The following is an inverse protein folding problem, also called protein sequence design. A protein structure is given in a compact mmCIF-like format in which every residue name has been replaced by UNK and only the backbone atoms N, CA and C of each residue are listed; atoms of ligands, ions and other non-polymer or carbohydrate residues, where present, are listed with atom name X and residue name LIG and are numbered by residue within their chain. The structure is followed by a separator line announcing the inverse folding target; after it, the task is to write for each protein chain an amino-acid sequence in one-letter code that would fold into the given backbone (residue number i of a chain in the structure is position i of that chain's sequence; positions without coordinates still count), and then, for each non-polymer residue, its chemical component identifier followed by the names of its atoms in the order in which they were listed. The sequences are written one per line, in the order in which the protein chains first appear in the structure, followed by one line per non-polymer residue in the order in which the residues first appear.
data_IF_924871309090
#
_entry.id   IF_924871309090
#
_cell.length_a   1.000
_cell.length_b   1.000
_cell.length_c   1.000
_cell.angle_alpha   90.00
_cell.angle_beta   90.00
_cell.angle_gamma   90.00
#
_symmetry.space_group_name_H-M   'P 1'
#
loop_
_entity.id
_entity.type
_entity.pdbx_description
1 polymer ?
#
# COMPACT_ATOMS: atom_id res chain seq x y z
N UNK A 1 -16.75 15.99 -2.27
CA UNK A 1 -16.01 15.58 -3.81
C UNK A 1 -16.93 15.98 -4.66
N UNK A 2 -16.73 16.11 -6.19
CA UNK A 2 -17.42 16.33 -6.94
C UNK A 2 -18.08 14.81 -7.50
N UNK A 3 -19.48 15.30 -7.70
CA UNK A 3 -20.54 13.95 -8.24
C UNK A 3 -19.30 13.30 -9.50
N UNK A 4 -20.01 11.87 -9.41
CA UNK A 4 -18.99 11.12 -10.64
C UNK A 4 -17.37 11.20 -10.54
N UNK A 5 -16.75 11.41 -9.07
CA UNK A 5 -15.27 11.50 -9.12
C UNK A 5 -14.54 10.33 -9.28
N UNK A 6 -13.03 10.57 -9.54
CA UNK A 6 -12.49 9.36 -9.41
C UNK A 6 -10.95 9.71 -8.45
N UNK A 7 -10.80 8.36 -7.82
CA UNK A 7 -9.35 8.51 -7.14
C UNK A 7 -8.90 7.36 -7.62
N UNK A 8 -7.65 7.80 -8.29
CA UNK A 8 -6.46 6.42 -8.84
C UNK A 8 -5.58 6.45 -7.77
N UNK A 9 -4.94 5.78 -6.55
CA UNK A 9 -3.77 5.65 -5.82
C UNK A 9 -3.02 4.85 -6.84
N UNK A 10 -2.19 5.54 -7.06
CA UNK A 10 -0.80 4.73 -7.98
C UNK A 10 0.26 4.10 -6.95
N UNK A 11 -0.10 2.52 -6.40
CA UNK A 11 0.14 1.76 -5.85
C UNK A 11 1.51 0.83 -6.45
N UNK A 12 1.17 -0.17 -5.98
CA UNK A 12 2.34 -1.03 -6.57
C UNK A 12 2.16 -2.12 -6.04
N UNK A 13 1.97 -3.63 -6.64
CA UNK A 13 2.51 -5.58 -6.16
C UNK A 13 3.39 -5.18 -5.48
N UNK A 14 4.36 -4.48 -5.14
CA UNK A 14 5.31 -5.12 -3.76
C UNK A 14 4.92 -5.18 -2.44
N UNK A 15 2.94 -4.30 -2.17
CA UNK A 15 2.41 -4.06 -1.22
C UNK A 15 2.01 -5.31 -1.10
N UNK A 16 0.94 -6.10 -1.76
CA UNK A 16 0.53 -7.45 -1.87
C UNK A 16 1.86 -8.58 -1.36
N UNK A 17 2.94 -8.22 -1.78
CA UNK A 17 4.21 -9.04 -1.84
C UNK A 17 4.16 -8.98 -0.48
N UNK A 18 4.42 -7.60 0.09
CA UNK A 18 5.42 -7.96 1.60
C UNK A 18 4.59 -8.06 2.79
N UNK A 19 2.96 -8.20 2.22
CA UNK A 19 2.15 -8.02 2.88
C UNK A 19 1.63 -9.55 3.21
N UNK A 20 1.92 -10.89 2.09
CA UNK A 20 1.64 -11.71 2.12
C UNK A 20 3.18 -12.52 2.84
N UNK A 21 4.19 -12.19 2.99
CA UNK A 21 5.55 -12.56 4.01
C UNK A 21 5.28 -12.07 5.29
N UNK A 22 4.45 -11.25 5.52
CA UNK A 22 4.39 -10.53 6.87
C UNK A 22 3.48 -11.47 7.45
N UNK A 23 3.41 -11.40 9.06
CA UNK A 23 2.66 -12.58 10.00
C UNK A 23 1.12 -12.49 9.97
N UNK A 24 0.53 -13.51 9.91
CA UNK A 24 -0.45 -13.26 9.87
C UNK A 24 -1.75 -12.43 10.19
N UNK A 25 -1.20 -12.19 11.13
CA UNK A 25 -2.31 -11.04 12.21
C UNK A 25 -1.90 -9.28 11.64
N UNK A 26 -0.55 -9.28 10.87
CA UNK A 26 -0.43 -8.07 10.44
C UNK A 26 -1.22 -8.21 8.72
N UNK A 27 -0.76 -9.39 8.01
CA UNK A 27 -1.98 -9.69 7.30
C UNK A 27 -4.04 -9.26 7.43
N UNK A 28 -4.47 -9.82 8.37
CA UNK A 28 -5.75 -9.77 8.97
C UNK A 28 -5.96 -8.01 9.42
N UNK A 29 -4.79 -7.51 10.09
CA UNK A 29 -5.23 -6.15 10.44
C UNK A 29 -5.63 -5.35 9.37
N UNK A 30 -4.61 -5.42 8.38
CA UNK A 30 -4.46 -4.81 6.76
C UNK A 30 -5.74 -4.91 5.92
N UNK A 31 -6.07 -6.41 6.09
CA UNK A 31 -7.13 -6.94 5.19
C UNK A 31 -8.62 -6.56 5.99
N UNK A 32 -8.80 -6.03 6.93
CA UNK A 32 -9.68 -5.95 7.90
C UNK A 32 -10.82 -5.20 7.13
N UNK A 33 -11.79 -5.48 6.80
CA UNK A 33 -12.96 -4.90 6.59
C UNK A 33 -13.73 -4.17 7.59
N UNK A 34 -13.41 -3.82 9.01
CA UNK A 34 -13.54 -2.34 9.39
C UNK A 34 -12.69 -1.77 9.71
N UNK A 35 -11.28 -2.07 8.81
CA UNK A 35 -10.26 -1.16 9.38
C UNK A 35 -10.52 0.48 9.09
N UNK A 36 -10.25 1.27 10.18
CA UNK A 36 -10.29 2.61 10.04
C UNK A 36 -9.32 3.37 9.85
N UNK A 37 -9.22 4.66 9.00
CA UNK A 37 -8.30 5.36 9.06
C UNK A 37 -7.33 5.48 10.55
N UNK A 38 -8.03 5.84 11.23
CA UNK A 38 -6.76 6.18 12.44
C UNK A 38 -5.95 5.15 12.83
N UNK A 39 -7.07 3.55 13.04
CA UNK A 39 -5.94 1.91 13.13
C UNK A 39 -5.05 1.89 11.79
N UNK A 40 -5.15 2.46 10.88
CA UNK A 40 -4.33 2.60 9.67
C UNK A 40 -3.02 3.43 10.20
N UNK A 41 -3.22 4.38 10.48
CA UNK A 41 -2.39 5.25 11.56
C UNK A 41 -1.63 4.67 12.11
N UNK A 42 -2.19 4.51 12.95
CA UNK A 42 -1.64 3.34 14.42
C UNK A 42 -0.47 2.12 13.65
N UNK A 43 -1.10 1.26 12.52
CA UNK A 43 -0.07 0.25 12.22
C UNK A 43 0.58 1.18 11.34
N UNK A 44 1.03 2.13 11.04
CA UNK A 44 1.81 3.09 10.51
C UNK A 44 3.22 3.06 11.49
N UNK A 45 2.22 3.81 12.62
CA UNK A 45 3.11 4.33 13.36
C UNK A 45 4.15 3.47 14.33
N UNK A 46 3.26 2.06 14.33
CA UNK A 46 3.57 0.95 14.99
C UNK A 46 4.91 0.27 14.07
N UNK A 47 4.82 0.84 12.97
CA UNK A 47 5.93 0.14 12.37
C UNK A 47 7.20 1.17 12.29
N UNK A 48 7.21 2.60 11.82
CA UNK A 48 7.66 3.63 12.30
C UNK A 48 8.91 2.93 13.49
N UNK A 49 7.82 3.33 14.87
CA UNK A 49 8.18 3.16 15.88
C UNK A 49 9.47 1.36 16.22
N UNK A 50 8.93 0.62 15.41
CA UNK A 50 9.41 -0.67 14.79
C UNK A 50 11.04 -0.61 14.47
N UNK A 51 11.15 0.40 13.37
CA UNK A 51 12.18 0.57 12.68
C UNK A 51 13.12 1.34 13.62
N UNK A 52 12.75 2.31 14.59
CA UNK A 52 13.80 3.04 15.59
C UNK A 52 14.71 2.21 16.51
N UNK A 53 13.36 1.18 16.72
CA UNK A 53 14.10 0.29 18.16
C UNK A 53 14.43 -0.96 17.70
N UNK A 54 14.29 -1.12 16.03
CA UNK A 54 15.03 -2.14 15.38
C UNK A 54 14.58 -3.70 15.68
N UNK A 55 12.83 -3.58 15.72
CA UNK A 55 12.06 -4.85 16.52
C UNK A 55 10.95 -5.20 15.33
N UNK A 56 11.55 -4.86 13.86
CA UNK A 56 10.34 -5.22 12.66
C UNK A 56 9.85 -6.65 13.03
N UNK A 57 10.92 -7.54 12.79
CA UNK A 57 10.37 -9.29 12.81
C UNK A 57 9.71 -9.25 14.10
N UNK A 58 9.82 -8.61 15.23
CA UNK A 58 8.78 -9.01 16.32
C UNK A 58 7.42 -8.41 15.91
N UNK A 59 7.50 -7.59 15.50
CA UNK A 59 6.01 -6.75 14.95
C UNK A 59 5.56 -7.65 13.91
N UNK A 60 6.52 -8.64 13.41
CA UNK A 60 5.66 -9.33 12.32
C UNK A 60 5.87 -9.04 11.23
N UNK A 61 6.75 -7.95 10.68
CA UNK A 61 7.61 -7.95 9.41
C UNK A 61 8.49 -8.71 8.72
N UNK A 62 8.53 -9.46 7.64
CA UNK A 62 10.07 -10.00 7.07
C UNK A 62 10.81 -8.76 6.84
N UNK A 63 11.69 -8.89 7.63
CA UNK A 63 12.95 -8.10 7.27
C UNK A 63 14.18 -7.94 6.27
N UNK A 64 13.96 -9.61 5.16
CA UNK A 64 14.62 -9.63 4.02
C UNK A 64 14.61 -9.28 3.37
N UNK A 65 13.65 -8.35 2.67
CA UNK A 65 13.67 -7.90 1.62
C UNK A 65 14.29 -6.66 1.58
N UNK A 66 14.75 -6.15 0.58
CA UNK A 66 15.38 -4.72 0.50
C UNK A 66 14.30 -3.83 0.12
N UNK A 67 13.19 -4.19 -0.59
CA UNK A 67 12.00 -2.92 -0.85
C UNK A 67 11.13 -3.35 0.21
N UNK A 68 11.45 -3.82 1.39
CA UNK A 68 9.97 -4.15 2.47
C UNK A 68 9.24 -2.91 2.77
N UNK A 69 10.43 -1.65 2.91
CA UNK A 69 9.48 -0.06 3.95
C UNK A 69 8.69 0.65 2.39
N UNK A 70 9.37 0.61 1.38
CA UNK A 70 8.43 0.73 0.17
C UNK A 70 7.19 -0.05 0.23
N UNK A 71 7.16 -1.22 0.05
CA UNK A 71 6.24 -2.54 -0.15
C UNK A 71 5.03 -2.37 1.03
N UNK A 72 5.36 -1.83 2.24
CA UNK A 72 4.60 -1.65 3.71
C UNK A 72 3.98 0.11 3.36
N UNK A 73 4.92 0.97 2.82
CA UNK A 73 4.00 2.03 2.59
C UNK A 73 2.77 1.41 1.42
N UNK A 74 2.65 1.35 0.13
CA UNK A 74 2.15 0.51 -0.57
C UNK A 74 0.88 -0.19 -0.30
N UNK A 75 1.09 -1.16 0.88
CA UNK A 75 0.19 -1.99 1.81
C UNK A 75 -0.63 -0.84 1.97
N UNK A 76 -0.19 0.04 2.96
CA UNK A 76 -0.98 0.97 3.72
C UNK A 76 -1.66 1.59 2.91
N UNK A 77 -1.01 1.94 1.75
CA UNK A 77 -2.15 3.18 0.29
C UNK A 77 -3.42 1.86 -0.01
N UNK A 78 -3.30 0.76 0.09
CA UNK A 78 -3.74 -0.46 -0.49
C UNK A 78 -5.23 -0.26 0.46
N UNK A 79 -4.66 -0.80 1.46
CA UNK A 79 -5.69 -0.58 3.01
C UNK A 79 -6.36 0.81 2.92
N UNK A 80 -5.79 2.59 2.45
CA UNK A 80 -6.60 3.34 2.65
C UNK A 80 -7.04 3.34 1.23
N UNK A 81 -7.26 3.08 0.35
CA UNK A 81 -7.89 3.02 -0.80
C UNK A 81 -9.39 1.97 -0.59
N UNK A 82 -9.00 1.15 0.15
CA UNK A 82 -10.49 0.38 0.62
C UNK A 82 -11.06 0.91 2.02
N UNK A 83 -10.62 1.80 2.99
CA UNK A 83 -11.39 2.59 3.61
C UNK A 83 -11.67 3.54 3.38
N UNK A 84 -11.41 4.23 2.54
CA UNK A 84 -12.01 5.35 1.40
C UNK A 84 -12.97 4.54 0.56
N UNK A 85 -13.14 3.86 -0.16
CA UNK A 85 -13.62 3.85 -0.83
C UNK A 85 -15.61 2.88 0.01
N UNK A 86 -15.01 2.24 1.19
CA UNK A 86 -16.50 1.90 2.26
C UNK A 86 -16.97 3.78 2.32
N UNK A 87 -15.63 4.53 3.11
CA UNK A 87 -16.24 5.81 3.52
C UNK A 87 -17.23 6.37 2.30
N UNK A 88 -16.63 6.59 0.77
CA UNK A 88 -17.55 7.35 0.20
C UNK A 88 -18.80 6.45 -0.77
N UNK A 89 -18.86 5.24 -0.49
CA UNK A 89 -19.61 4.23 -0.79
C UNK A 89 -21.49 4.81 -1.47
N UNK A 90 -21.47 5.60 -0.07
CA UNK A 90 -23.20 5.69 0.26
C UNK A 90 -23.22 7.31 -0.46
N UNK A 91 -22.55 8.14 -0.72
CA UNK A 91 -22.51 9.25 -0.93
C UNK A 91 -21.54 9.98 -2.44
N UNK A 92 -22.13 10.11 -3.63
CA UNK A 92 -21.28 11.08 -4.27
C UNK A 92 -20.80 10.27 -6.05
N UNK A 93 -21.34 8.79 -5.74
CA UNK A 93 -21.02 8.03 -7.07
C UNK A 93 -19.49 7.95 -7.37
N UNK A 94 -18.64 8.09 -6.53
CA UNK A 94 -17.03 8.31 -6.07
C UNK A 94 -16.49 6.80 -6.43
N UNK A 95 -15.44 7.08 -7.54
CA UNK A 95 -14.72 5.84 -7.77
C UNK A 95 -13.56 5.63 -7.09
N UNK A 96 -12.89 5.18 -5.82
CA UNK A 96 -11.76 5.02 -5.31
C UNK A 96 -11.16 3.60 -5.30
N UNK A 97 -9.82 3.47 -6.08
CA UNK A 97 -9.68 2.70 -6.52
C UNK A 97 -7.71 2.70 -6.17
N UNK A 98 -7.38 1.87 -6.30
CA UNK A 98 -5.70 1.69 -6.76
C UNK A 98 -4.90 0.88 -7.69
N UNK A 99 -4.32 1.23 -8.56
CA UNK A 99 -3.37 0.15 -9.99
C UNK A 99 -1.86 0.61 -9.15
N UNK A 100 -1.51 -0.56 -9.90
CA UNK A 100 -0.05 -0.81 -9.93
C UNK A 100 0.37 -0.28 -11.44
N UNK A 101 1.35 0.43 -12.06
CA UNK A 101 1.77 0.61 -13.34
C UNK A 101 2.73 -0.29 -13.94
N UNK A 102 2.84 -1.03 -13.68
CA UNK A 102 4.17 -2.44 -13.62
C UNK A 102 5.62 -1.31 -13.39
N UNK A 103 6.35 -2.61 -13.81
CA UNK A 103 7.80 -2.11 -13.91
C UNK A 103 7.69 -1.04 -14.94
N UNK A 104 8.53 0.05 -14.39
CA UNK A 104 8.14 1.31 -15.27
C UNK A 104 9.74 2.06 -15.37
N UNK A 105 10.25 2.10 -16.70
CA UNK A 105 11.73 2.73 -16.94
C UNK A 105 11.66 4.47 -16.77
N UNK A 106 11.83 4.80 -15.06
CA UNK A 106 12.03 5.65 -14.30
C UNK A 106 12.96 6.07 -13.69
N UNK A 107 13.60 7.36 -13.12
CA UNK A 107 14.23 7.80 -12.20
C UNK A 107 13.99 6.45 -11.02
N UNK A 108 13.08 6.22 -10.67
CA UNK A 108 13.20 5.55 -9.38
C UNK A 108 13.47 3.60 -9.36
N UNK A 109 13.09 3.90 -10.42
CA UNK A 109 14.38 2.03 -10.88
C UNK A 109 15.55 2.25 -11.43
N UNK A 110 15.74 3.78 -11.68
CA UNK A 110 16.99 3.80 -12.40
C UNK A 110 17.57 3.84 -13.64
N UNK A 111 16.07 3.70 -14.68
CA UNK A 111 15.70 3.72 -16.00
C UNK A 111 16.21 1.90 -16.63
N UNK A 112 15.93 0.83 -15.54
CA UNK A 112 16.44 -0.50 -15.88
C UNK A 112 15.75 -0.67 -17.45
N UNK A 113 16.79 -1.76 -17.47
CA UNK A 113 16.62 -1.86 -19.23
C UNK A 113 15.75 -2.78 -19.52
N UNK A 114 15.21 -3.24 -18.56
CA UNK A 114 13.95 -4.73 -18.64
C UNK A 114 12.75 -3.75 -18.20
N UNK A 115 12.72 -3.09 -17.81
CA UNK A 115 11.50 -1.99 -17.17
C UNK A 115 10.68 -1.53 -18.92
N UNK A 116 9.30 -1.14 -19.18
CA UNK A 116 8.57 -0.88 -19.59
C UNK A 116 8.82 0.61 -19.79
N UNK A 117 8.78 1.65 -20.71
CA UNK A 117 8.38 3.12 -20.65
C UNK A 117 7.10 3.54 -20.20
N UNK A 118 7.23 4.66 -19.23
CA UNK A 118 6.16 4.84 -18.32
C UNK A 118 4.58 5.11 -18.72
N UNK A 119 5.11 5.65 -19.89
CA UNK A 119 3.91 5.57 -21.00
C UNK A 119 3.33 4.63 -21.58
N UNK A 120 3.66 3.70 -21.34
CA UNK A 120 2.50 2.24 -21.53
C UNK A 120 2.44 1.93 -20.16
N UNK A 121 2.77 1.58 -19.03
CA UNK A 121 2.64 0.84 -18.32
C UNK A 121 2.46 -0.44 -18.02
N UNK A 122 1.36 -0.86 -16.93
CA UNK A 122 1.48 -2.42 -16.94
C UNK A 122 0.22 -2.81 -17.93
#
# INVERSE_FOLDING_TARGET
MRENGRIINVSSRVGPIVLYKASQALQERYTSSTLTKYQLDQLVEELISAIETNTLEQLGYDAEPSFLMYGVSKAALNALTQVDAYEWSNNNSLLVVSVTPGYCATDMTGHAPDARPAELGA
#
